data_IF_498988826128
#
_entry.id   IF_498988826128
#
_cell.length_a   1.000
_cell.length_b   1.000
_cell.length_c   1.000
_cell.angle_alpha   90.00
_cell.angle_beta   90.00
_cell.angle_gamma   90.00
#
_symmetry.space_group_name_H-M   'P 1'
#
loop_
_entity.id
_entity.type
_entity.pdbx_description
1 polymer ?
#
# COMPACT_ATOMS: atom_id res chain seq x y z
N UNK A 1 23.29 -6.59 -1.07
CA UNK A 1 21.85 -5.52 -1.39
C UNK A 1 21.37 -5.50 -0.56
N UNK A 2 21.78 -3.97 -0.03
CA UNK A 2 20.60 -3.29 1.38
C UNK A 2 20.40 -2.34 -0.02
N UNK A 3 18.88 -2.28 0.36
CA UNK A 3 18.27 -0.75 -0.42
C UNK A 3 18.69 0.51 0.50
N UNK A 4 18.71 1.18 -0.65
CA UNK A 4 19.38 2.63 0.22
C UNK A 4 17.68 3.43 0.54
N UNK A 5 17.87 4.35 1.33
CA UNK A 5 16.48 5.16 1.85
C UNK A 5 15.96 5.78 0.82
N UNK A 6 16.36 6.25 -0.21
CA UNK A 6 16.06 6.64 -1.48
C UNK A 6 15.03 5.88 -2.49
N UNK A 7 15.52 4.57 -2.47
CA UNK A 7 14.75 3.85 -2.98
C UNK A 7 13.40 3.43 -2.89
N UNK A 8 13.19 3.55 -1.67
CA UNK A 8 11.55 3.05 -0.91
C UNK A 8 10.97 4.72 -0.55
N UNK A 9 10.01 5.09 -0.60
CA UNK A 9 9.19 5.67 -0.18
C UNK A 9 7.79 5.52 0.68
N UNK A 10 7.25 5.73 1.85
CA UNK A 10 6.40 4.82 1.89
C UNK A 10 5.04 6.31 2.27
N UNK A 11 5.78 7.28 2.08
CA UNK A 11 4.45 8.43 2.29
C UNK A 11 3.43 8.40 3.52
N UNK A 12 4.51 8.06 4.43
CA UNK A 12 3.60 7.83 5.62
C UNK A 12 2.79 6.85 5.72
N UNK A 13 2.42 6.10 5.28
CA UNK A 13 1.75 5.13 5.23
C UNK A 13 2.03 3.76 5.76
N UNK A 14 1.96 3.49 7.13
CA UNK A 14 1.66 2.12 8.09
C UNK A 14 1.94 0.43 7.14
N UNK A 15 2.65 -0.23 7.84
CA UNK A 15 3.15 -1.61 6.68
C UNK A 15 1.28 -2.57 6.65
N UNK A 16 1.21 -2.19 5.97
CA UNK A 16 -0.43 -3.20 5.37
C UNK A 16 -0.36 -4.48 5.60
N UNK A 17 -0.82 -5.62 6.34
CA UNK A 17 -0.05 -7.09 6.26
C UNK A 17 -1.44 -7.78 5.17
N UNK A 18 -3.17 -6.72 5.11
CA UNK A 18 -4.04 -7.40 4.33
C UNK A 18 -3.39 -6.78 2.91
N UNK A 19 -2.53 -6.00 3.06
CA UNK A 19 -2.23 -5.52 1.13
C UNK A 19 -2.21 -6.45 -0.06
N UNK A 20 -2.77 -5.94 -1.19
CA UNK A 20 -2.79 -7.09 -2.36
C UNK A 20 -1.38 -6.85 -2.68
N UNK A 21 -0.23 -6.70 -2.44
CA UNK A 21 0.86 -6.51 -2.72
C UNK A 21 1.72 -7.31 -1.98
N UNK A 22 1.11 -7.37 -0.39
CA UNK A 22 1.83 -8.57 0.76
C UNK A 22 1.74 -10.15 -0.06
N UNK A 23 3.12 -10.69 0.57
CA UNK A 23 3.43 -12.09 0.51
C UNK A 23 2.17 -13.32 0.99
N UNK A 24 1.75 -14.52 0.39
CA UNK A 24 1.12 -15.30 1.57
C UNK A 24 2.38 -15.82 2.27
N UNK A 25 2.28 -16.57 3.22
CA UNK A 25 3.03 -17.31 4.15
C UNK A 25 3.69 -18.14 3.86
N UNK A 26 3.24 -19.25 2.70
CA UNK A 26 4.23 -20.20 1.99
C UNK A 26 4.97 -19.42 0.56
N UNK A 27 4.94 -18.74 0.58
CA UNK A 27 5.20 -17.90 -0.88
C UNK A 27 7.05 -17.94 -0.53
N UNK A 28 7.51 -19.07 -1.81
CA UNK A 28 8.79 -19.13 -2.59
C UNK A 28 9.35 -20.21 -0.84
N UNK A 29 8.23 -20.70 -0.64
CA UNK A 29 8.96 -22.20 0.24
C UNK A 29 8.98 -23.44 -0.79
N UNK A 30 10.40 -24.13 -0.33
CA UNK A 30 11.03 -25.18 -1.11
C UNK A 30 10.16 -26.65 -1.16
N UNK A 31 9.18 -26.73 -0.28
CA UNK A 31 8.10 -27.69 -0.19
C UNK A 31 6.89 -27.28 -0.45
N UNK A 32 6.48 -26.02 -0.83
CA UNK A 32 4.65 -25.00 -0.94
C UNK A 32 4.23 -25.45 0.71
N UNK A 33 4.71 -26.05 1.70
CA UNK A 33 3.77 -26.28 2.95
C UNK A 33 3.91 -25.74 4.27
N UNK A 34 5.71 -25.79 4.17
CA UNK A 34 6.17 -24.83 4.99
C UNK A 34 6.02 -23.42 5.31
N UNK A 35 5.90 -22.13 6.22
CA UNK A 35 5.84 -21.06 5.93
C UNK A 35 7.06 -20.14 6.11
N UNK A 36 7.42 -19.69 5.29
CA UNK A 36 7.94 -18.41 4.86
C UNK A 36 7.96 -17.05 5.55
N UNK A 37 6.87 -16.91 5.82
CA UNK A 37 6.35 -15.51 6.32
C UNK A 37 5.63 -16.04 7.19
N UNK A 38 5.67 -15.52 8.50
CA UNK A 38 4.70 -15.49 9.63
C UNK A 38 4.96 -14.35 10.21
N UNK A 39 3.63 -13.45 10.42
CA UNK A 39 3.06 -12.45 11.22
C UNK A 39 3.57 -12.43 12.75
N UNK A 40 4.26 -11.29 13.18
CA UNK A 40 4.29 -10.72 14.91
C UNK A 40 2.99 -11.16 15.62
N UNK A 41 2.08 -11.01 15.33
CA UNK A 41 0.48 -11.24 15.71
C UNK A 41 -0.16 -12.33 15.15
N UNK A 42 -0.14 -13.59 15.66
CA UNK A 42 -0.79 -14.96 15.06
C UNK A 42 -2.19 -14.45 14.96
N UNK A 43 -2.91 -13.53 14.68
CA UNK A 43 -4.36 -13.10 14.48
C UNK A 43 -4.40 -13.27 13.22
N UNK A 44 -3.30 -12.32 12.78
CA UNK A 44 -3.68 -11.55 11.30
C UNK A 44 -2.96 -12.83 10.42
N UNK A 45 -2.49 -13.71 10.92
CA UNK A 45 -1.74 -14.53 10.08
C UNK A 45 -2.34 -15.38 8.82
N UNK A 46 -4.00 -15.08 8.48
CA UNK A 46 -4.69 -15.43 7.40
C UNK A 46 -5.26 -14.26 6.68
N UNK A 47 -4.53 -12.78 7.01
CA UNK A 47 -4.63 -12.00 6.65
C UNK A 47 -3.72 -11.69 5.19
N UNK A 48 -2.66 -12.35 5.40
CA UNK A 48 -1.47 -12.02 4.51
C UNK A 48 -1.34 -13.03 2.86
N UNK A 49 -1.40 -12.32 2.33
CA UNK A 49 -1.61 -13.07 1.12
C UNK A 49 -2.51 -13.23 0.21
N UNK A 50 -3.43 -11.84 0.43
CA UNK A 50 -4.87 -12.34 -0.47
C UNK A 50 -4.80 -11.62 -1.33
N UNK A 51 -5.70 -11.60 -2.42
CA UNK A 51 -5.53 -11.77 -3.84
C UNK A 51 -7.09 -11.08 -4.08
N UNK A 52 -7.90 -10.97 -3.64
CA UNK A 52 -9.29 -10.12 -3.93
C UNK A 52 -9.65 -8.99 -4.19
N UNK A 53 -9.20 -8.14 -3.35
CA UNK A 53 -9.48 -6.83 -3.11
C UNK A 53 -8.01 -5.81 -2.94
N UNK A 54 -8.25 -4.89 -2.92
CA UNK A 54 -7.57 -3.37 -2.61
C UNK A 54 -7.79 -3.36 -0.95
N UNK A 55 -6.53 -2.92 -0.15
CA UNK A 55 -6.74 -2.44 0.82
C UNK A 55 -6.74 -1.01 0.73
N UNK A 56 -7.71 -0.84 1.94
CA UNK A 56 -7.42 1.14 2.39
C UNK A 56 -6.77 1.06 1.93
N UNK A 57 -5.19 0.79 2.60
CA UNK A 57 -4.10 1.66 2.29
C UNK A 57 -2.98 1.60 1.04
N UNK A 58 -3.49 0.09 0.11
CA UNK A 58 -2.76 0.31 -1.16
C UNK A 58 -4.01 1.33 -2.23
N UNK A 59 -4.48 1.75 -1.95
CA UNK A 59 -5.63 2.65 -2.43
C UNK A 59 -5.09 4.12 -1.86
N UNK A 60 -4.77 4.37 -0.52
CA UNK A 60 -4.07 5.74 -0.27
C UNK A 60 -2.87 6.02 -0.61
N UNK A 61 -1.98 5.17 -0.66
CA UNK A 61 -0.74 4.92 -1.11
C UNK A 61 -0.27 4.99 -2.65
N UNK A 62 -1.95 4.87 -3.41
CA UNK A 62 -1.37 5.50 -4.77
C UNK A 62 -2.01 6.55 -5.48
N UNK A 63 -3.55 7.25 -3.97
CA UNK A 63 -3.58 8.68 -4.05
C UNK A 63 -2.48 9.28 -3.69
N UNK A 64 -1.77 9.17 -3.16
CA UNK A 64 -0.76 9.92 -2.15
C UNK A 64 0.12 9.89 -3.24
N UNK A 65 0.97 9.19 -4.17
CA UNK A 65 2.04 9.05 -5.19
C UNK A 65 1.15 10.35 -6.02
N UNK A 66 0.09 9.95 -6.87
CA UNK A 66 -0.08 10.09 -7.93
C UNK A 66 -1.28 11.32 -8.17
N UNK A 67 -2.14 11.80 -7.05
CA UNK A 67 -3.35 12.22 -6.90
C UNK A 67 -3.03 13.74 -6.24
N UNK A 68 -1.52 13.70 -5.86
CA UNK A 68 -1.36 15.00 -5.12
C UNK A 68 -0.47 16.66 -5.88
N UNK A 69 -1.26 16.14 -6.82
CA UNK A 69 -1.25 17.40 -8.32
C UNK A 69 -2.09 17.73 -8.63
N UNK A 70 -3.39 17.62 -7.82
CA UNK A 70 -4.09 18.43 -8.57
C UNK A 70 -4.83 19.44 -7.35
N UNK A 71 -3.62 20.40 -7.66
CA UNK A 71 -4.29 21.60 -7.27
C UNK A 71 -5.26 21.91 -8.08
N UNK A 72 -6.53 21.71 -7.93
CA UNK A 72 -7.75 22.87 -8.35
C UNK A 72 -7.41 23.46 -7.81
N UNK A 73 -6.69 24.88 -8.16
CA UNK A 73 -6.74 26.32 -8.19
C UNK A 73 -7.99 26.77 -8.91
N UNK A 74 -9.46 26.56 -7.64
CA UNK A 74 -10.25 27.53 -8.18
C UNK A 74 -9.49 29.02 -7.93
N UNK A 75 -8.90 29.67 -9.19
CA UNK A 75 -9.59 31.17 -8.47
C UNK A 75 -10.80 31.39 -8.77
N UNK A 76 -10.91 31.98 -7.51
CA UNK A 76 -11.88 32.88 -7.25
C UNK A 76 -11.54 34.02 -7.62
N UNK A 77 -11.43 34.47 -8.92
CA UNK A 77 -11.53 35.50 -9.71
C UNK A 77 -13.34 35.60 -10.07
N UNK A 78 -14.15 36.41 -8.96
CA UNK A 78 -14.67 37.80 -9.07
C UNK A 78 -15.41 38.17 -10.18
N UNK A 79 -16.70 38.07 -9.65
CA UNK A 79 -17.75 38.51 -10.65
C UNK A 79 -17.35 38.80 -12.21
N UNK A 80 -17.74 37.95 -13.20
CA UNK A 80 -18.63 38.92 -14.01
C UNK A 80 -19.89 38.44 -14.44
N UNK A 81 -20.68 39.46 -14.36
CA UNK A 81 -22.06 40.02 -14.47
C UNK A 81 -22.88 39.39 -15.90
N UNK A 82 -24.06 39.18 -15.24
CA UNK A 82 -25.02 39.00 -16.38
C UNK A 82 -25.66 39.53 -17.56
#
# INVERSE_FOLDING_TARGET
MQRDAKDIDTLGIPYDLGSVMHYGSTAFSADQTSKTLVTRDPLYQSTIGQRETLSFFDIDTINKAYCSGDEFVFTAESSRTF
#
